data_IF_243929207050
#
_entry.id   IF_243929207050
#
_cell.length_a   1.000
_cell.length_b   1.000
_cell.length_c   1.000
_cell.angle_alpha   90.00
_cell.angle_beta   90.00
_cell.angle_gamma   90.00
#
_symmetry.space_group_name_H-M   'P 1'
#
loop_
_entity.id
_entity.type
_entity.pdbx_description
1 polymer ?
#
# COMPACT_ATOMS: atom_id res chain seq x y z
N UNK A 1 -62.40 27.37 -15.61
CA UNK A 1 -61.63 27.82 -14.10
C UNK A 1 -60.96 26.98 -13.14
N UNK A 2 -59.44 27.73 -12.87
CA UNK A 2 -58.25 26.64 -12.31
C UNK A 2 -58.42 26.02 -10.94
N UNK A 3 -57.35 25.23 -10.68
CA UNK A 3 -57.34 24.33 -9.48
C UNK A 3 -56.80 25.55 -8.59
N UNK A 4 -56.77 25.23 -7.38
CA UNK A 4 -56.89 26.15 -6.57
C UNK A 4 -55.81 24.54 -5.72
N UNK A 5 -54.59 24.73 -5.88
CA UNK A 5 -53.83 23.57 -5.22
C UNK A 5 -53.18 24.61 -4.37
N UNK A 6 -53.89 23.94 -2.97
CA UNK A 6 -53.30 24.83 -1.37
C UNK A 6 -51.93 23.66 -1.30
N UNK A 7 -50.74 24.61 -1.20
CA UNK A 7 -49.10 23.74 -1.30
C UNK A 7 -48.81 24.13 -0.10
N UNK A 8 -49.25 23.55 0.83
CA UNK A 8 -49.17 23.65 2.30
C UNK A 8 -49.48 22.64 3.00
N UNK A 9 -48.73 21.10 2.78
CA UNK A 9 -48.73 20.08 3.75
C UNK A 9 -47.29 20.76 4.57
N UNK A 10 -47.84 21.48 6.15
CA UNK A 10 -46.91 21.56 6.63
C UNK A 10 -46.91 19.82 7.29
N UNK A 11 -45.36 19.50 7.33
CA UNK A 11 -44.83 18.41 7.97
C UNK A 11 -45.48 18.65 9.47
N UNK A 12 -46.63 17.60 9.86
CA UNK A 12 -47.21 17.67 11.16
C UNK A 12 -46.15 16.87 12.02
N UNK A 13 -45.47 17.53 12.83
CA UNK A 13 -44.55 17.88 13.82
C UNK A 13 -45.54 17.09 15.10
N UNK A 14 -45.18 15.52 15.33
CA UNK A 14 -45.55 15.09 16.54
C UNK A 14 -45.17 16.14 18.05
N UNK A 15 -45.90 16.48 18.13
CA UNK A 15 -45.28 17.03 19.53
C UNK A 15 -46.04 16.55 20.80
N UNK A 16 -46.72 14.79 20.22
CA UNK A 16 -46.89 14.48 21.67
C UNK A 16 -45.98 14.01 22.78
N UNK A 17 -46.17 14.32 24.15
CA UNK A 17 -45.31 13.85 24.71
C UNK A 17 -45.40 12.06 24.90
N UNK A 18 -44.55 11.20 24.97
CA UNK A 18 -44.68 9.87 24.99
C UNK A 18 -45.53 9.65 26.68
N UNK A 19 -46.58 9.09 25.76
CA UNK A 19 -47.57 8.51 26.99
C UNK A 19 -46.62 7.19 27.64
N UNK A 20 -46.46 7.77 29.32
CA UNK A 20 -45.75 6.90 29.57
C UNK A 20 -46.73 5.65 29.79
N UNK A 21 -46.75 4.37 29.48
CA UNK A 21 -47.32 3.46 29.36
C UNK A 21 -47.25 2.87 30.59
N UNK A 22 -47.78 3.31 31.74
CA UNK A 22 -47.51 2.39 32.92
C UNK A 22 -48.46 1.13 33.05
N UNK A 23 -48.06 0.10 32.42
CA UNK A 23 -48.72 -0.72 32.05
C UNK A 23 -47.85 -2.61 33.00
N UNK A 24 -48.23 -3.33 33.60
CA UNK A 24 -47.58 -4.35 34.32
C UNK A 24 -46.55 -4.95 33.59
N UNK A 25 -47.36 -5.39 32.19
CA UNK A 25 -46.45 -5.99 30.72
C UNK A 25 -45.29 -5.15 30.14
N UNK A 26 -46.00 -3.80 30.44
CA UNK A 26 -44.62 -2.62 29.75
C UNK A 26 -43.14 -2.74 30.20
N UNK A 27 -43.92 -2.81 31.71
CA UNK A 27 -42.24 -2.73 33.03
C UNK A 27 -41.76 -3.84 33.37
N UNK A 28 -42.66 -5.00 32.98
CA UNK A 28 -42.14 -6.08 32.82
C UNK A 28 -40.93 -6.89 31.49
N UNK A 29 -41.29 -6.13 30.72
CA UNK A 29 -40.74 -5.94 29.22
C UNK A 29 -39.08 -5.18 29.49
N UNK A 30 -39.41 -3.78 30.05
CA UNK A 30 -38.36 -2.83 30.18
C UNK A 30 -37.61 -3.69 31.66
N UNK A 31 -37.89 -4.66 32.43
CA UNK A 31 -37.13 -4.88 33.48
C UNK A 31 -36.38 -6.29 32.43
N UNK A 32 -36.88 -7.07 31.34
CA UNK A 32 -36.52 -8.23 30.91
C UNK A 32 -35.46 -7.59 29.54
N UNK A 33 -35.33 -6.43 29.55
CA UNK A 33 -34.38 -5.93 28.56
C UNK A 33 -33.47 -5.44 29.31
N UNK A 34 -33.60 -4.81 30.50
CA UNK A 34 -32.53 -3.96 31.20
C UNK A 34 -31.41 -4.94 31.46
N UNK A 35 -32.51 -6.63 32.06
CA UNK A 35 -31.64 -7.35 32.14
C UNK A 35 -30.70 -7.70 31.51
N UNK A 36 -31.67 -7.96 30.17
CA UNK A 36 -30.63 -8.60 28.65
C UNK A 36 -29.62 -7.96 28.26
N UNK A 37 -29.79 -6.53 28.87
CA UNK A 37 -28.56 -5.11 28.31
C UNK A 37 -27.85 -5.54 29.21
N UNK A 38 -28.29 -5.54 30.58
CA UNK A 38 -26.45 -6.05 31.42
C UNK A 38 -25.90 -7.22 31.47
N UNK A 39 -26.39 -8.20 30.56
CA UNK A 39 -26.09 -9.42 30.49
C UNK A 39 -24.92 -9.48 29.45
N UNK A 40 -25.66 -8.40 28.33
CA UNK A 40 -24.69 -7.86 27.08
C UNK A 40 -23.55 -7.00 27.52
N UNK A 41 -23.79 -6.42 28.60
CA UNK A 41 -22.47 -5.25 28.58
C UNK A 41 -21.87 -6.17 29.61
N UNK A 42 -21.97 -6.93 30.46
CA UNK A 42 -21.00 -8.14 31.22
C UNK A 42 -20.09 -8.77 29.97
N UNK A 43 -20.54 -8.82 28.72
CA UNK A 43 -19.62 -9.63 27.60
C UNK A 43 -18.34 -8.91 27.55
N UNK A 44 -17.31 -9.21 27.73
CA UNK A 44 -16.41 -8.16 27.32
C UNK A 44 -15.23 -8.93 25.99
N UNK A 45 -15.77 -8.08 25.26
CA UNK A 45 -15.66 -8.20 23.30
C UNK A 45 -14.17 -7.14 22.83
N UNK A 46 -13.99 -7.10 21.89
CA UNK A 46 -12.90 -6.07 21.43
C UNK A 46 -12.98 -4.79 21.73
N UNK A 47 -14.37 -4.74 21.09
CA UNK A 47 -15.08 -2.97 21.62
C UNK A 47 -14.91 -2.35 22.74
N UNK A 48 -14.52 -3.61 23.98
CA UNK A 48 -14.75 -2.76 25.48
C UNK A 48 -13.13 -2.53 25.90
N UNK A 49 -12.09 -2.95 24.86
CA UNK A 49 -11.03 -2.71 25.07
C UNK A 49 -10.28 -1.13 25.03
N UNK A 50 -9.42 -1.02 25.42
CA UNK A 50 -8.61 0.56 25.91
C UNK A 50 -8.41 0.34 24.10
N UNK A 51 -8.39 2.41 23.57
CA UNK A 51 -7.95 2.35 22.26
C UNK A 51 -6.56 1.98 22.51
N UNK A 52 -5.96 2.09 23.11
CA UNK A 52 -3.72 2.04 23.64
C UNK A 52 -3.35 0.28 23.52
N UNK A 53 -4.83 -0.50 24.16
CA UNK A 53 -4.74 -2.08 23.86
C UNK A 53 -4.63 -2.71 22.30
N UNK A 54 -5.73 -1.76 21.68
CA UNK A 54 -6.11 -2.08 20.48
C UNK A 54 -5.19 -1.90 19.54
N UNK A 55 -5.01 -0.95 19.89
CA UNK A 55 -3.51 -0.12 18.78
C UNK A 55 -1.82 -0.81 18.70
N UNK A 56 -1.38 -1.20 20.19
CA UNK A 56 -0.55 -2.14 20.58
C UNK A 56 -0.62 -3.82 19.74
N UNK A 57 -2.18 -4.14 20.32
CA UNK A 57 -2.23 -5.20 19.53
C UNK A 57 -2.27 -5.43 17.76
N UNK A 58 -2.56 -4.41 17.02
CA UNK A 58 -2.83 -4.09 15.73
C UNK A 58 -1.35 -3.82 14.78
N UNK A 59 -0.68 -3.70 16.10
CA UNK A 59 1.34 -3.92 15.33
C UNK A 59 1.71 -4.80 15.55
N UNK A 60 1.21 -5.96 15.90
CA UNK A 60 1.32 -7.23 15.53
C UNK A 60 0.93 -8.37 14.63
N UNK A 61 -0.07 -7.72 14.04
CA UNK A 61 -0.26 -8.37 13.10
C UNK A 61 -0.17 -8.58 11.37
N UNK A 62 -0.34 -8.99 10.39
CA UNK A 62 -0.08 -8.25 9.45
C UNK A 62 -0.85 -7.13 8.48
N UNK A 63 -0.35 -6.50 7.82
CA UNK A 63 -0.74 -4.89 7.38
C UNK A 63 -2.36 -5.30 6.91
N UNK A 64 -2.30 -6.63 6.38
CA UNK A 64 -3.77 -7.20 5.82
C UNK A 64 -4.33 -7.24 6.73
N UNK A 65 -4.88 -7.58 7.65
CA UNK A 65 -5.70 -8.04 8.41
C UNK A 65 -6.02 -6.85 9.69
N UNK A 66 -4.75 -5.71 9.84
CA UNK A 66 -5.24 -4.76 10.28
C UNK A 66 -6.59 -3.81 9.09
N UNK A 67 -6.25 -3.85 8.15
CA UNK A 67 -7.02 -2.71 6.90
C UNK A 67 -8.49 -3.65 6.91
N UNK A 68 -8.57 -5.15 6.87
CA UNK A 68 -9.59 -5.99 7.56
C UNK A 68 -10.75 -5.86 8.49
N UNK A 69 -9.63 -5.51 9.57
CA UNK A 69 -9.90 -5.10 11.04
C UNK A 69 -10.73 -3.50 10.78
N UNK A 70 -10.48 -2.85 10.28
CA UNK A 70 -11.14 -1.55 10.19
C UNK A 70 -12.30 -2.12 9.41
N UNK A 71 -12.63 -2.75 8.18
CA UNK A 71 -13.91 -2.83 7.64
C UNK A 71 -14.95 -3.75 8.41
N UNK A 72 -14.89 -4.28 10.13
CA UNK A 72 -15.41 -5.10 10.53
C UNK A 72 -16.82 -4.17 11.20
N UNK A 73 -16.40 -3.01 11.62
CA UNK A 73 -17.34 -1.94 11.93
C UNK A 73 -16.59 -0.56 11.88
N UNK A 74 -17.62 0.40 12.56
CA UNK A 74 -17.38 1.87 12.05
C UNK A 74 -16.28 2.57 13.07
N UNK A 75 -16.41 1.90 14.29
CA UNK A 75 -15.20 2.66 14.77
C UNK A 75 -14.08 2.45 15.07
N UNK A 76 -13.86 0.67 13.94
CA UNK A 76 -12.41 0.01 14.03
C UNK A 76 -11.90 0.53 13.24
N UNK A 77 -12.65 1.18 11.69
CA UNK A 77 -12.61 1.79 10.87
C UNK A 77 -12.06 3.33 10.62
N UNK A 78 -12.36 3.73 12.23
CA UNK A 78 -12.37 5.22 12.40
C UNK A 78 -10.42 5.52 12.98
N UNK A 79 -10.88 3.87 13.86
CA UNK A 79 -9.30 3.52 15.05
C UNK A 79 -8.48 3.49 13.77
N UNK A 80 -8.34 2.80 13.04
CA UNK A 80 -7.44 2.11 12.19
C UNK A 80 -7.26 3.14 11.33
N UNK A 81 -7.84 3.91 10.52
CA UNK A 81 -7.41 5.23 9.35
C UNK A 81 -6.92 6.67 10.45
N UNK A 82 -7.17 6.63 12.20
CA UNK A 82 -6.67 7.53 12.78
C UNK A 82 -5.15 7.50 13.04
N UNK A 83 -4.95 6.49 12.71
CA UNK A 83 -3.71 5.33 13.44
C UNK A 83 -2.42 4.99 12.48
N UNK A 84 -3.17 4.83 11.51
CA UNK A 84 -2.62 4.21 10.42
C UNK A 84 -0.98 4.40 10.12
N UNK A 85 -0.61 5.35 10.26
CA UNK A 85 0.71 6.03 10.00
C UNK A 85 1.54 5.49 11.38
N UNK A 86 0.99 5.54 12.16
CA UNK A 86 1.93 4.77 14.02
C UNK A 86 1.85 3.36 13.77
N UNK A 87 0.78 2.94 13.00
CA UNK A 87 0.30 1.37 13.29
C UNK A 87 1.74 1.02 11.93
N UNK A 88 1.05 1.51 11.19
CA UNK A 88 2.12 1.01 9.75
C UNK A 88 3.90 0.98 9.78
N UNK A 89 4.31 2.17 10.46
CA UNK A 89 5.41 2.29 10.60
C UNK A 89 6.02 1.52 12.04
N UNK A 90 5.17 1.23 12.74
CA UNK A 90 5.14 -0.03 13.79
C UNK A 90 5.40 -1.35 13.09
N UNK A 91 4.44 -1.44 11.71
CA UNK A 91 4.91 -2.97 11.57
C UNK A 91 5.91 -2.83 10.77
N UNK A 92 5.94 -1.51 9.82
CA UNK A 92 7.18 -1.86 8.86
C UNK A 92 9.10 -2.21 9.53
N UNK A 93 8.90 -1.58 10.80
CA UNK A 93 9.99 -1.48 11.67
C UNK A 93 10.39 -2.82 12.10
N UNK A 94 9.49 -3.27 12.28
CA UNK A 94 9.29 -5.00 13.00
C UNK A 94 9.54 -5.99 11.83
N UNK A 95 8.80 -5.69 10.73
CA UNK A 95 8.59 -7.03 9.99
C UNK A 95 9.59 -6.73 8.65
N UNK A 96 9.68 -5.45 8.12
CA UNK A 96 9.68 -5.03 6.44
C UNK A 96 10.97 -3.84 6.31
N UNK A 97 12.03 -3.97 7.46
CA UNK A 97 12.80 -3.61 7.51
C UNK A 97 13.81 -2.70 6.79
N UNK A 98 14.52 -3.98 5.57
CA UNK A 98 14.97 -4.16 4.15
C UNK A 98 14.38 -3.52 3.44
N UNK A 99 13.15 -4.26 2.87
CA UNK A 99 12.12 -4.04 1.66
C UNK A 99 11.38 -2.32 2.08
N UNK A 100 11.47 -1.93 2.94
CA UNK A 100 11.52 -0.01 3.29
C UNK A 100 12.28 0.61 2.77
N UNK A 101 13.58 -0.08 2.42
CA UNK A 101 14.69 0.82 2.42
C UNK A 101 15.01 0.17 0.97
N UNK A 102 14.58 -0.73 0.79
CA UNK A 102 14.67 -0.83 -1.04
C UNK A 102 14.01 -0.24 -1.84
N UNK A 103 12.61 0.04 -1.36
CA UNK A 103 10.95 0.25 -1.97
C UNK A 103 10.52 1.91 -0.71
N UNK A 104 11.07 2.88 -0.86
CA UNK A 104 10.86 3.92 -0.33
C UNK A 104 9.66 4.10 -1.25
N UNK A 105 8.94 5.30 -0.46
CA UNK A 105 7.89 6.15 -1.30
C UNK A 105 8.26 7.37 -1.72
N UNK A 106 7.90 7.93 -2.97
CA UNK A 106 8.14 8.94 -3.76
C UNK A 106 7.39 10.34 -2.62
N UNK A 107 7.80 11.19 -2.56
CA UNK A 107 7.40 12.67 -1.93
C UNK A 107 6.47 12.98 -2.47
N UNK A 108 5.81 13.88 -1.76
CA UNK A 108 4.00 14.82 -2.47
C UNK A 108 4.97 16.15 -2.94
N UNK A 109 4.51 16.43 -3.90
CA UNK A 109 4.49 17.82 -3.99
C UNK A 109 4.86 18.30 -3.42
N UNK A 110 3.87 19.12 -2.57
CA UNK A 110 3.27 19.62 -1.57
C UNK A 110 4.61 19.90 -0.39
N UNK A 111 5.56 18.77 -0.29
CA UNK A 111 6.44 19.11 0.70
C UNK A 111 8.08 19.82 0.01
N UNK A 112 7.63 20.19 -1.38
CA UNK A 112 8.82 20.52 -1.94
C UNK A 112 8.66 22.12 -1.78
N UNK A 113 9.96 22.96 -2.33
CA UNK A 113 9.96 24.41 -1.84
C UNK A 113 8.84 25.12 -3.64
N UNK A 114 7.63 25.97 -3.43
CA UNK A 114 7.25 26.14 -4.44
C UNK A 114 7.91 27.20 -5.40
N UNK A 115 9.22 27.73 -5.80
CA UNK A 115 9.90 27.65 -7.00
C UNK A 115 10.77 26.26 -7.61
N UNK A 116 10.87 25.19 -6.64
CA UNK A 116 10.88 23.85 -7.34
C UNK A 116 9.79 23.05 -8.09
N UNK A 117 8.39 23.28 -7.20
CA UNK A 117 7.36 23.09 -7.66
C UNK A 117 6.54 23.26 -9.24
N UNK A 118 6.85 24.50 -9.57
CA UNK A 118 6.83 25.26 -10.65
C UNK A 118 7.38 24.79 -11.75
N UNK A 119 8.90 24.58 -11.58
CA UNK A 119 9.85 23.79 -12.48
C UNK A 119 9.77 21.81 -12.57
N UNK A 120 8.95 21.64 -11.05
CA UNK A 120 9.01 20.22 -11.57
C UNK A 120 7.53 19.77 -12.55
N UNK A 121 6.59 20.95 -11.81
CA UNK A 121 5.62 20.44 -13.47
C UNK A 121 5.72 21.12 -14.67
N UNK A 122 6.31 21.83 -14.59
CA UNK A 122 6.56 22.18 -15.94
C UNK A 122 6.92 21.45 -17.26
N UNK A 123 5.65 21.57 -18.38
CA UNK A 123 4.94 21.02 -19.43
C UNK A 123 6.18 20.24 -20.29
N UNK A 124 7.45 21.16 -20.52
CA UNK A 124 8.22 21.15 -21.07
C UNK A 124 9.29 19.18 -20.46
N UNK A 125 9.58 19.81 -19.05
CA UNK A 125 10.14 18.74 -18.60
C UNK A 125 9.49 17.47 -18.29
N UNK A 126 7.87 17.87 -18.20
CA UNK A 126 7.22 16.48 -18.27
C UNK A 126 6.89 15.54 -19.48
N UNK A 127 7.25 16.26 -20.78
CA UNK A 127 7.48 15.90 -21.87
C UNK A 127 8.64 14.69 -22.03
N UNK A 128 9.54 15.26 -21.45
CA UNK A 128 11.42 14.65 -21.23
C UNK A 128 10.66 13.37 -20.82
N UNK A 129 10.31 13.28 -19.65
CA UNK A 129 9.51 12.34 -18.65
C UNK A 129 8.32 11.44 -19.11
N UNK A 130 8.22 11.64 -20.41
CA UNK A 130 7.54 10.54 -21.21
C UNK A 130 8.20 9.63 -21.80
N UNK A 131 9.44 9.87 -21.57
CA UNK A 131 10.12 8.32 -22.04
C UNK A 131 10.48 7.56 -21.16
N UNK A 132 10.20 7.44 -20.02
CA UNK A 132 10.42 6.50 -19.02
C UNK A 132 8.63 6.40 -18.52
N UNK A 133 7.92 5.55 -19.47
CA UNK A 133 6.81 4.81 -19.52
C UNK A 133 6.97 3.50 -19.69
N UNK A 134 6.74 2.46 -18.50
CA UNK A 134 6.34 1.50 -18.57
C UNK A 134 4.44 1.16 -18.97
N UNK A 135 4.78 0.11 -19.77
CA UNK A 135 3.26 -0.34 -20.22
C UNK A 135 2.42 -0.92 -19.08
N UNK A 136 3.13 -1.37 -18.16
CA UNK A 136 2.39 -2.02 -16.65
C UNK A 136 2.57 -1.05 -15.68
N UNK A 137 2.88 0.12 -15.67
CA UNK A 137 3.19 1.45 -14.60
C UNK A 137 2.30 2.59 -15.31
N UNK A 138 1.14 3.38 -14.30
CA UNK A 138 0.82 4.47 -14.44
C UNK A 138 1.82 5.15 -14.33
N UNK A 139 2.04 6.72 -14.88
CA UNK A 139 3.44 7.86 -14.43
C UNK A 139 2.48 8.21 -13.74
N UNK A 140 3.69 9.27 -12.81
CA UNK A 140 2.29 9.67 -11.27
C UNK A 140 2.16 11.02 -11.60
N UNK A 141 1.07 11.61 -11.15
CA UNK A 141 0.48 12.72 -11.45
C UNK A 141 1.86 14.04 -10.82
N UNK A 142 2.35 14.64 -11.84
CA UNK A 142 2.86 15.51 -11.34
C UNK A 142 2.57 16.75 -10.34
N UNK A 143 1.20 16.87 -10.40
CA UNK A 143 0.45 18.20 -9.50
C UNK A 143 0.44 17.60 -8.23
N UNK A 144 0.34 15.97 -7.95
CA UNK A 144 0.15 15.41 -6.49
C UNK A 144 1.97 15.17 -6.12
N UNK A 145 2.38 14.34 -7.18
CA UNK A 145 3.70 13.96 -6.34
C UNK A 145 5.13 14.82 -7.14
N UNK A 146 6.24 14.69 -6.00
CA UNK A 146 7.16 15.00 -6.72
C UNK A 146 7.85 14.10 -8.13
N UNK A 147 8.46 14.82 -9.15
CA UNK A 147 8.70 14.08 -10.73
C UNK A 147 10.07 14.62 -10.29
N UNK A 148 11.07 14.51 -9.48
CA UNK A 148 12.32 14.58 -9.22
C UNK A 148 12.50 12.74 -9.64
N UNK A 149 13.68 13.05 -10.59
CA UNK A 149 14.74 11.06 -10.60
C UNK A 149 14.07 10.11 -9.85
N UNK A 150 14.84 10.36 -8.51
CA UNK A 150 14.56 9.49 -7.51
C UNK A 150 12.87 9.07 -6.93
N UNK A 151 11.90 10.32 -7.58
CA UNK A 151 10.59 9.95 -7.01
C UNK A 151 10.02 8.94 -7.93
N UNK A 152 10.20 9.57 -8.81
CA UNK A 152 9.97 8.35 -10.51
C UNK A 152 10.11 7.01 -10.31
N UNK A 153 11.35 7.13 -9.93
CA UNK A 153 12.09 5.43 -9.70
C UNK A 153 11.70 4.84 -8.78
N UNK A 154 11.27 5.36 -7.75
CA UNK A 154 10.03 5.02 -6.54
C UNK A 154 8.93 4.71 -6.92
N UNK A 155 8.38 5.76 -7.40
CA UNK A 155 6.72 5.13 -7.91
C UNK A 155 6.71 3.92 -8.66
N UNK A 156 7.73 4.18 -9.76
CA UNK A 156 8.04 3.38 -10.83
C UNK A 156 8.04 1.09 -9.85
N UNK A 157 9.11 1.56 -8.83
CA UNK A 157 9.02 0.36 -8.41
C UNK A 157 7.87 0.38 -7.54
N UNK A 158 7.04 0.74 -6.62
CA UNK A 158 5.94 0.63 -5.86
C UNK A 158 5.01 -0.16 -6.99
N UNK A 159 5.01 0.62 -8.38
CA UNK A 159 3.85 0.24 -9.27
C UNK A 159 4.44 -1.56 -9.22
N UNK A 160 5.61 -1.66 -10.03
CA UNK A 160 6.37 -2.94 -10.60
C UNK A 160 5.87 -4.11 -9.24
N UNK A 161 5.84 -4.05 -8.08
CA UNK A 161 6.16 -4.77 -7.25
C UNK A 161 4.29 -4.95 -6.89
N UNK A 162 3.17 -4.16 -7.53
CA UNK A 162 1.86 -4.43 -7.53
C UNK A 162 1.69 -5.39 -8.36
N UNK A 163 2.12 -5.01 -9.93
CA UNK A 163 2.34 -5.56 -11.28
C UNK A 163 2.86 -6.95 -10.70
N UNK A 164 3.93 -7.34 -10.62
CA UNK A 164 4.44 -8.64 -9.79
C UNK A 164 3.57 -9.49 -8.79
N UNK A 165 2.90 -8.86 -8.24
CA UNK A 165 2.42 -9.62 -7.17
C UNK A 165 0.97 -10.13 -7.72
N UNK A 166 0.59 -8.99 -8.53
CA UNK A 166 -0.98 -9.61 -9.25
C UNK A 166 -0.57 -10.69 -10.32
N UNK A 167 0.73 -11.21 -10.88
CA UNK A 167 1.00 -12.14 -11.56
C UNK A 167 1.98 -13.07 -10.88
N UNK A 168 2.12 -13.43 -9.56
CA UNK A 168 2.56 -14.40 -9.36
C UNK A 168 1.82 -15.97 -9.41
N UNK A 169 0.27 -15.85 -9.06
CA UNK A 169 -0.54 -17.02 -9.91
C UNK A 169 0.06 -17.70 -10.81
N UNK A 170 -0.12 -16.39 -11.84
CA UNK A 170 0.51 -17.03 -13.25
C UNK A 170 1.84 -17.77 -13.33
N UNK A 171 2.54 -16.92 -12.61
CA UNK A 171 3.90 -17.57 -12.47
C UNK A 171 3.97 -18.63 -11.74
N UNK A 172 3.10 -18.97 -10.83
CA UNK A 172 3.26 -20.31 -10.30
C UNK A 172 2.63 -21.78 -10.95
N UNK A 173 1.59 -20.73 -11.67
CA UNK A 173 1.15 -22.28 -12.35
C UNK A 173 1.54 -22.58 -13.64
N UNK A 174 2.56 -21.73 -14.04
CA UNK A 174 3.32 -21.88 -15.36
C UNK A 174 2.69 -21.52 -16.51
N UNK A 175 1.34 -20.44 -16.28
CA UNK A 175 0.78 -19.87 -17.08
C UNK A 175 0.96 -18.82 -17.64
N UNK A 176 1.09 -18.78 -19.25
CA UNK A 176 1.60 -17.58 -19.66
C UNK A 176 0.88 -16.30 -19.34
N UNK A 177 2.21 -14.94 -19.10
CA UNK A 177 1.13 -13.58 -18.59
C UNK A 177 0.55 -13.72 -20.19
N UNK A 178 -0.38 -12.74 -20.05
CA UNK A 178 -1.08 -11.86 -21.29
C UNK A 178 -0.15 -10.87 -21.63
N UNK A 179 0.41 -11.24 -23.10
CA UNK A 179 1.01 -9.25 -23.71
C UNK A 179 0.19 -8.92 -24.17
N UNK A 180 0.54 -7.45 -24.36
CA UNK A 180 -0.44 -6.89 -24.76
C UNK A 180 0.16 -6.25 -26.46
N UNK A 181 -0.33 -6.27 -27.24
CA UNK A 181 0.55 -6.07 -28.80
C UNK A 181 0.93 -4.25 -28.68
N UNK A 182 2.62 -4.02 -29.05
CA UNK A 182 2.88 -2.56 -29.39
C UNK A 182 1.43 -1.93 -30.00
N UNK A 183 1.73 -0.86 -29.10
CA UNK A 183 0.49 0.00 -30.39
C UNK A 183 -0.58 0.00 -29.90
N UNK A 184 -0.99 -0.87 -28.75
CA UNK A 184 -2.37 -1.07 -28.56
C UNK A 184 -2.72 -1.43 -27.11
N UNK A 185 -3.69 -0.72 -26.54
CA UNK A 185 -4.18 -0.54 -24.83
C UNK A 185 -5.25 -1.78 -24.92
N UNK A 186 -4.86 -2.29 -24.22
CA UNK A 186 -5.98 -3.43 -23.38
C UNK A 186 -6.72 -3.04 -22.14
N UNK A 187 -8.68 -3.10 -22.49
CA UNK A 187 -9.02 -2.58 -20.86
C UNK A 187 -8.13 -3.36 -19.65
N UNK A 188 -8.12 -4.75 -19.94
CA UNK A 188 -7.58 -5.01 -18.63
C UNK A 188 -6.09 -4.55 -17.63
N UNK A 189 -5.29 -4.46 -18.68
CA UNK A 189 -4.64 -3.46 -18.63
C UNK A 189 -4.30 -2.18 -18.20
N UNK A 190 -5.14 -1.15 -18.52
CA UNK A 190 -5.55 -0.24 -18.06
C UNK A 190 -5.90 -0.40 -16.78
N UNK A 191 -7.24 -1.02 -16.79
CA UNK A 191 -8.11 -1.12 -15.29
C UNK A 191 -6.96 -1.97 -14.18
N UNK A 192 -5.94 -2.55 -14.11
CA UNK A 192 -5.15 -2.93 -13.49
C UNK A 192 -3.81 -2.40 -13.17
N UNK A 193 -3.34 -0.97 -14.44
CA UNK A 193 -2.43 -0.62 -14.01
C UNK A 193 -2.87 0.64 -12.83
N UNK A 194 -4.13 1.01 -13.50
CA UNK A 194 -5.02 2.11 -12.60
C UNK A 194 -5.34 1.42 -11.24
N UNK A 195 -5.55 0.23 -10.76
CA UNK A 195 -5.46 -0.19 -9.48
C UNK A 195 -4.88 -0.37 -8.82
N UNK A 196 -3.45 -0.62 -9.44
CA UNK A 196 -2.23 -0.39 -9.01
C UNK A 196 -1.78 0.68 -8.52
N UNK A 197 -1.81 2.12 -9.29
CA UNK A 197 -1.46 3.82 -8.93
C UNK A 197 -2.47 3.74 -7.87
N UNK A 198 -3.87 3.48 -8.05
CA UNK A 198 -4.40 3.57 -6.59
C UNK A 198 -3.74 3.37 -5.38
N UNK A 199 -3.23 2.02 -5.39
CA UNK A 199 -2.84 1.14 -3.87
C UNK A 199 -1.55 2.60 -3.83
N UNK A 200 -0.54 2.56 -4.75
CA UNK A 200 0.85 2.97 -4.48
C UNK A 200 0.49 4.58 -3.91
N UNK A 201 -0.57 5.37 -4.30
CA UNK A 201 -0.66 6.73 -4.42
C UNK A 201 -1.08 6.57 -2.62
N UNK A 202 -2.24 5.85 -1.83
CA UNK A 202 -2.63 5.78 -0.48
C UNK A 202 -1.40 5.50 0.52
N UNK A 203 -0.16 4.40 -0.33
CA UNK A 203 0.91 4.35 0.31
C UNK A 203 1.91 5.46 0.81
N UNK A 204 1.38 6.68 -0.39
CA UNK A 204 2.51 8.08 0.09
C UNK A 204 2.18 8.85 1.04
N UNK A 205 0.90 8.53 1.95
CA UNK A 205 0.44 9.35 2.66
C UNK A 205 0.04 8.19 3.88
N UNK A 206 -0.03 6.76 3.61
CA UNK A 206 -0.35 6.30 4.66
C UNK A 206 0.22 5.16 4.93
N UNK A 207 1.62 4.80 5.89
CA UNK A 207 1.78 4.21 5.99
C UNK A 207 2.04 2.62 6.14
N UNK A 208 0.37 2.08 6.60
CA UNK A 208 -0.32 1.14 6.13
C UNK A 208 -0.32 0.31 5.20
N UNK A 209 -0.96 1.43 4.27
CA UNK A 209 -0.87 0.80 2.73
C UNK A 209 0.99 0.68 2.35
N UNK A 210 1.67 1.20 2.67
CA UNK A 210 2.74 1.54 2.45
C UNK A 210 3.14 -0.34 2.92
N UNK A 211 3.05 -0.62 4.34
CA UNK A 211 3.42 -1.80 4.82
C UNK A 211 2.76 -3.02 4.19
N UNK A 212 1.56 -2.30 3.74
CA UNK A 212 0.94 -3.78 2.89
C UNK A 212 1.11 -3.90 1.71
N UNK A 213 1.90 -2.66 0.88
CA UNK A 213 2.92 -3.32 -0.30
C UNK A 213 3.81 -4.06 0.02
N UNK A 214 4.57 -3.52 1.52
CA UNK A 214 6.42 -4.26 1.35
C UNK A 214 5.54 -5.63 1.75
N UNK A 215 4.66 -6.31 2.57
CA UNK A 215 4.53 -7.53 3.11
C UNK A 215 3.56 -8.12 1.74
N UNK A 216 3.13 -7.52 0.75
CA UNK A 216 2.41 -8.36 -0.56
C UNK A 216 3.98 -9.12 -1.53
N UNK A 217 5.02 -7.64 -0.90
CA UNK A 217 6.32 -7.82 -2.38
C UNK A 217 7.29 -8.59 -1.31
N UNK A 218 7.00 -9.09 -0.16
CA UNK A 218 7.74 -10.32 0.64
C UNK A 218 7.17 -11.44 -0.03
N UNK A 219 5.50 -11.83 -0.11
CA UNK A 219 5.07 -13.00 -0.08
C UNK A 219 5.93 -13.16 -1.37
N UNK A 220 5.52 -12.30 -2.43
CA UNK A 220 5.77 -12.55 -3.75
C UNK A 220 7.11 -12.82 -4.29
N UNK A 221 7.96 -12.61 -2.81
CA UNK A 221 9.31 -13.08 -3.56
C UNK A 221 9.80 -14.38 -2.63
N UNK A 222 9.03 -14.32 -1.53
CA UNK A 222 9.52 -15.74 -0.94
C UNK A 222 8.48 -16.76 -2.16
N UNK A 223 7.68 -16.49 -2.46
CA UNK A 223 7.32 -17.03 -3.48
C UNK A 223 7.73 -17.61 -4.71
N UNK A 224 8.79 -16.59 -5.35
CA UNK A 224 9.77 -16.21 -6.41
C UNK A 224 11.03 -17.21 -6.15
N UNK A 225 11.31 -16.85 -4.85
CA UNK A 225 12.43 -17.78 -3.96
C UNK A 225 12.44 -19.40 -4.53
N UNK A 226 11.44 -19.51 -3.73
CA UNK A 226 10.86 -21.33 -3.62
C UNK A 226 10.60 -21.83 -5.29
N UNK A 227 9.90 -21.43 -6.05
CA UNK A 227 10.24 -21.33 -7.81
C UNK A 227 11.13 -21.51 -8.20
N UNK A 228 12.09 -20.58 -7.67
CA UNK A 228 13.83 -20.98 -7.98
C UNK A 228 14.48 -22.22 -7.77
N UNK A 229 14.61 -22.38 -6.72
CA UNK A 229 14.82 -23.24 -5.81
C UNK A 229 14.45 -24.66 -6.28
N UNK A 230 13.69 -24.60 -6.66
CA UNK A 230 13.22 -26.19 -7.48
C UNK A 230 12.92 -26.40 -8.97
N UNK A 231 13.78 -25.28 -9.23
CA UNK A 231 14.51 -25.56 -10.77
C UNK A 231 16.21 -26.04 -11.01
N UNK A 232 16.14 -27.14 -11.33
CA UNK A 232 17.24 -27.94 -11.45
C UNK A 232 18.08 -27.52 -12.73
N UNK A 233 17.23 -27.17 -13.65
CA UNK A 233 18.20 -26.80 -14.79
C UNK A 233 19.02 -24.99 -13.93
N UNK A 234 18.71 -24.14 -13.29
CA UNK A 234 19.92 -22.94 -13.01
C UNK A 234 20.53 -23.12 -12.10
N UNK A 235 21.84 -22.54 -12.16
CA UNK A 235 22.65 -23.30 -11.44
C UNK A 235 23.37 -21.79 -10.62
N UNK A 236 22.47 -20.45 -10.74
CA UNK A 236 22.79 -19.41 -10.47
C UNK A 236 22.92 -19.42 -8.64
N UNK A 237 23.54 -18.44 -8.27
CA UNK A 237 23.34 -18.26 -6.89
C UNK A 237 22.51 -17.80 -6.41
N UNK A 238 21.73 -18.48 -5.48
CA UNK A 238 20.15 -17.85 -4.58
C UNK A 238 20.56 -17.17 -3.59
N UNK A 239 18.87 -16.73 -3.19
CA UNK A 239 18.72 -15.89 -2.15
C UNK A 239 18.43 -17.03 -0.92
N UNK A 240 19.64 -16.86 -0.03
CA UNK A 240 19.38 -18.16 1.25
C UNK A 240 17.99 -17.87 1.99
N UNK A 241 16.84 -18.83 2.01
CA UNK A 241 15.46 -18.49 2.38
C UNK A 241 15.36 -20.29 3.51
N UNK A 242 15.19 -20.55 4.09
CA UNK A 242 14.60 -21.16 5.19
C UNK A 242 13.11 -21.73 5.72
N UNK A 243 12.84 -22.36 5.81
CA UNK A 243 11.20 -22.51 5.93
C UNK A 243 10.88 -21.62 7.60
N UNK A 244 12.26 -21.60 8.11
CA UNK A 244 11.77 -20.49 9.45
C UNK A 244 11.78 -19.33 9.06
N UNK A 245 12.46 -18.80 8.06
CA UNK A 245 12.43 -17.66 7.56
C UNK A 245 10.72 -17.44 7.11
N UNK A 246 10.28 -18.20 6.64
CA UNK A 246 9.28 -18.17 5.76
C UNK A 246 7.75 -17.68 6.71
N UNK A 247 7.95 -18.96 8.04
CA UNK A 247 7.03 -18.85 9.13
C UNK A 247 7.33 -17.89 9.82
N UNK A 248 8.01 -16.53 9.93
CA UNK A 248 8.42 -15.47 10.30
C UNK A 248 8.23 -14.24 9.79
N UNK A 249 7.64 -14.77 8.55
CA UNK A 249 7.06 -13.63 7.77
C UNK A 249 7.66 -12.04 8.13
N UNK A 250 9.41 -12.01 8.23
CA UNK A 250 10.03 -10.68 8.06
C UNK A 250 11.01 -11.05 6.95
N UNK A 251 11.52 -9.68 6.49
CA UNK A 251 12.41 -9.60 5.67
C UNK A 251 14.18 -9.79 5.85
N UNK A 252 14.31 -10.53 6.97
CA UNK A 252 15.08 -11.04 7.86
C UNK A 252 16.18 -11.31 7.28
N UNK A 253 15.78 -12.39 6.24
CA UNK A 253 16.47 -13.62 5.58
C UNK A 253 17.46 -12.72 4.20
N UNK A 254 16.91 -11.34 3.75
CA UNK A 254 17.53 -10.68 3.12
C UNK A 254 18.52 -9.78 3.22
N UNK A 255 19.22 -10.03 4.40
CA UNK A 255 20.54 -9.32 4.92
C UNK A 255 21.64 -10.50 4.52
N UNK A 256 21.04 -11.46 4.19
CA UNK A 256 22.28 -12.31 3.77
C UNK A 256 22.75 -12.07 2.58
N UNK A 257 23.52 -12.45 1.67
CA UNK A 257 24.61 -12.14 0.68
C UNK A 257 23.36 -12.97 -0.55
N UNK A 258 23.59 -12.73 -1.51
CA UNK A 258 22.57 -12.96 -2.34
C UNK A 258 22.79 -12.06 -3.52
N UNK A 259 22.44 -12.53 -4.66
CA UNK A 259 22.13 -11.75 -5.98
C UNK A 259 22.30 -10.33 -6.20
N UNK A 260 22.60 -9.67 -6.68
CA UNK A 260 22.60 -8.56 -6.73
C UNK A 260 21.05 -7.92 -7.75
N UNK A 261 20.07 -7.58 -7.33
CA UNK A 261 19.00 -7.03 -8.09
C UNK A 261 18.66 -5.64 -8.35
N UNK A 262 19.64 -5.21 -8.93
CA UNK A 262 19.11 -3.60 -9.55
C UNK A 262 18.53 -3.33 -10.69
N UNK A 263 18.52 -4.38 -11.53
CA UNK A 263 17.72 -3.90 -12.85
C UNK A 263 16.54 -4.63 -12.61
N UNK A 264 15.65 -3.14 -13.40
CA UNK A 264 14.38 -3.11 -13.56
C UNK A 264 13.76 -3.73 -14.52
N UNK A 265 12.56 -4.57 -14.08
CA UNK A 265 11.81 -5.30 -15.19
C UNK A 265 11.50 -4.59 -16.06
N UNK A 266 12.00 -4.43 -17.27
CA UNK A 266 11.20 -3.13 -18.15
C UNK A 266 9.79 -4.00 -19.13
N UNK A 267 9.91 -5.03 -19.47
CA UNK A 267 8.58 -6.18 -19.68
C UNK A 267 8.21 -7.37 -18.34
N UNK A 268 6.78 -7.82 -18.52
CA UNK A 268 6.40 -8.73 -17.68
C UNK A 268 6.80 -10.00 -17.56
N UNK A 269 7.53 -10.65 -18.66
CA UNK A 269 8.14 -11.77 -18.87
C UNK A 269 9.37 -11.72 -18.38
N UNK A 270 10.25 -10.70 -18.08
CA UNK A 270 11.64 -10.65 -16.90
C UNK A 270 11.23 -10.80 -15.38
N UNK A 271 9.91 -10.88 -15.29
CA UNK A 271 9.38 -11.37 -13.75
C UNK A 271 9.54 -13.49 -13.70
N UNK A 272 9.50 -14.04 -15.16
CA UNK A 272 9.83 -15.23 -15.24
C UNK A 272 11.37 -16.01 -14.26
N UNK A 273 12.47 -14.48 -14.46
CA UNK A 273 13.91 -14.60 -14.20
C UNK A 273 13.90 -13.52 -12.86
N UNK A 274 12.88 -13.14 -12.64
CA UNK A 274 13.02 -12.36 -10.80
C UNK A 274 12.90 -13.59 -10.04
N UNK A 275 14.04 -13.32 -9.28
CA UNK A 275 14.17 -14.49 -8.05
C UNK A 275 13.75 -13.05 -6.37
N UNK A 276 14.25 -12.00 -6.72
CA UNK A 276 14.25 -11.02 -5.52
C UNK A 276 14.45 -9.99 -5.76
N UNK A 277 13.17 -9.18 -6.61
CA UNK A 277 13.25 -7.74 -6.61
C UNK A 277 13.94 -6.53 -5.21
N UNK A 278 14.52 -6.63 -5.62
CA UNK A 278 15.63 -5.61 -4.65
C UNK A 278 16.22 -4.11 -5.22
N UNK A 279 15.59 -3.51 -5.08
CA UNK A 279 16.24 -2.41 -5.74
C UNK A 279 16.51 -0.92 -5.15
N UNK A 280 18.03 -0.59 -5.47
CA UNK A 280 18.54 0.83 -4.57
C UNK A 280 19.03 0.05 -3.70
N UNK A 281 19.71 -1.19 -3.96
CA UNK A 281 20.75 -1.80 -3.23
C UNK A 281 21.48 -2.79 -3.78
N UNK A 282 22.82 -2.40 -3.13
CA UNK A 282 23.73 -3.46 -3.89
C UNK A 282 24.63 -3.91 -3.01
N UNK A 283 25.78 -4.90 -3.07
CA UNK A 283 26.56 -5.44 -2.06
C UNK A 283 27.98 -4.74 -2.35
N UNK A 284 28.64 -4.03 -1.10
CA UNK A 284 29.46 -4.01 -1.19
C UNK A 284 30.76 -4.89 -0.46
N UNK A 285 31.44 -5.50 -1.69
CA UNK A 285 32.37 -6.70 -1.54
C UNK A 285 33.24 -5.91 -0.44
N UNK A 286 34.40 -4.64 -0.19
CA UNK A 286 34.92 -4.66 0.19
C UNK A 286 34.82 -3.95 1.78
N UNK A 287 33.26 -3.84 1.82
CA UNK A 287 32.79 -3.66 3.24
C UNK A 287 31.88 -5.14 3.92
N UNK A 288 31.58 -5.78 3.19
CA UNK A 288 30.71 -7.10 3.54
C UNK A 288 29.45 -6.76 3.74
N UNK A 289 28.57 -5.76 3.09
CA UNK A 289 27.54 -5.03 3.19
C UNK A 289 27.06 -4.66 2.43
N UNK A 290 25.70 -4.79 2.66
CA UNK A 290 24.39 -4.08 1.37
C UNK A 290 24.05 -2.32 2.05
N UNK A 291 24.34 -1.85 1.01
CA UNK A 291 24.33 -0.69 0.84
C UNK A 291 23.20 -0.05 -0.63
N UNK A 292 22.73 1.29 0.35
CA UNK A 292 21.32 1.53 0.19
C UNK A 292 21.29 2.93 -0.82
N UNK A 293 21.22 3.03 -1.96
CA UNK A 293 21.64 4.18 -3.25
C UNK A 293 20.21 5.24 -2.84
N UNK A 294 19.58 5.29 -2.33
CA UNK A 294 18.12 6.44 -2.77
C UNK A 294 18.81 7.47 -1.39
N UNK A 295 19.47 7.03 -0.67
CA UNK A 295 18.97 8.09 1.00
C UNK A 295 19.93 9.34 0.44
N UNK A 296 19.61 9.94 1.10
CA UNK A 296 19.72 12.17 0.07
C UNK A 296 19.93 12.16 -1.48
N UNK A 297 19.31 10.92 -1.96
CA UNK A 297 19.26 10.98 -3.74
C UNK A 297 18.41 12.06 -4.13
N UNK A 298 17.32 12.38 -3.37
CA UNK A 298 15.77 13.12 -3.74
C UNK A 298 16.35 14.45 -3.64
N UNK A 299 17.07 14.80 -2.35
CA UNK A 299 17.71 16.55 -2.52
C UNK A 299 18.60 16.72 -3.78
N UNK A 300 19.36 16.23 -3.63
CA UNK A 300 20.51 16.16 -5.37
C UNK A 300 19.61 15.91 -6.43
N UNK A 301 18.60 15.40 -6.18
CA UNK A 301 17.97 15.13 -8.01
C UNK A 301 17.22 16.91 -7.97
N UNK A 302 16.64 17.27 -6.54
CA UNK A 302 15.74 18.42 -6.45
C UNK A 302 16.83 19.86 -6.98
N UNK A 303 18.30 19.60 -6.36
CA UNK A 303 19.34 20.77 -7.21
C UNK A 303 19.42 20.70 -8.01
N UNK A 304 19.57 19.19 -8.92
CA UNK A 304 19.99 19.38 -10.32
C UNK A 304 18.85 19.84 -11.37
N UNK A 305 17.63 19.70 -10.60
CA UNK A 305 16.46 20.01 -11.55
C UNK A 305 16.39 21.80 -11.48
N UNK A 306 16.68 22.46 -10.67
CA UNK A 306 17.02 24.02 -10.27
C UNK A 306 18.53 24.34 -10.93
N UNK A 307 19.21 23.69 -11.06
CA UNK A 307 20.21 24.07 -12.08
C UNK A 307 20.30 23.83 -13.38
N UNK A 308 19.56 22.81 -13.86
CA UNK A 308 18.85 22.72 -15.60
C UNK A 308 18.38 23.99 -15.91
N UNK A 309 17.45 24.43 -14.65
CA UNK A 309 16.66 25.67 -15.09
C UNK A 309 17.16 26.59 -15.39
N UNK A 310 18.34 27.50 -14.69
CA UNK A 310 19.12 28.23 -14.89
C UNK A 310 20.27 28.59 -16.11
N UNK A 311 20.46 27.26 -16.64
CA UNK A 311 20.94 27.12 -18.04
C UNK A 311 20.49 27.13 -19.21
#
# INVERSE_FOLDING_TARGET
>A
MPRFVSDDEDRLEDRTAALTLRNKRTERRKRKDAARQQKRDAIVNLAKLPTELLLESLQHVLPRDVLDFGLVNRRFHALVNAHANAIGSAIIARRYRILAQCLPTPMLLAHTDPPVQALLTDPARQKQLISMHYQHIQSPDPHQLCTCLTCILTWNNLGLVLDFAHWQQHLDSGIPIPTVPRGQTAEWNSELVARNSRIARKAVTNSLWHAAILALHLDSTVRAIRRHSKNKGNMRIHVHMTESDVAAETDAFLAKHGPPSLEFPYQRDEYYMSEAYLPNRWWRKAEGQWFYTIAGQHQRDLELVQRFAKG
#
